data_IF_079624670033
#
_entry.id   IF_079624670033
#
_cell.length_a   1.000
_cell.length_b   1.000
_cell.length_c   1.000
_cell.angle_alpha   90.00
_cell.angle_beta   90.00
_cell.angle_gamma   90.00
#
_symmetry.space_group_name_H-M   'P 1'
#
loop_
_entity.id
_entity.type
_entity.pdbx_description
1 polymer ?
#
# COMPACT_ATOMS: atom_id res chain seq x y z
N UNK A 1 -11.19 9.61 -21.02
CA UNK A 1 -10.36 8.86 -19.93
C UNK A 1 -9.62 7.82 -20.88
N UNK A 2 -8.47 8.10 -21.40
CA UNK A 2 -8.57 7.02 -22.36
C UNK A 2 -7.95 5.68 -21.49
N UNK A 3 -8.74 3.99 -22.65
CA UNK A 3 -8.61 2.98 -21.77
C UNK A 3 -7.25 2.95 -21.47
N UNK A 4 -6.82 2.52 -20.03
CA UNK A 4 -5.81 2.29 -19.07
C UNK A 4 -5.40 0.58 -20.60
N UNK A 5 -4.11 0.40 -20.29
CA UNK A 5 -3.59 -0.73 -20.92
C UNK A 5 -3.87 -1.75 -20.10
N UNK A 6 -4.32 -3.08 -19.87
CA UNK A 6 -4.18 -4.25 -18.95
C UNK A 6 -3.16 -4.28 -18.47
N UNK A 7 -2.95 -4.10 -17.69
CA UNK A 7 -1.24 -5.21 -16.84
C UNK A 7 -1.01 -6.30 -17.85
N UNK A 8 0.18 -6.55 -18.22
CA UNK A 8 0.64 -7.25 -18.99
C UNK A 8 0.98 -8.85 -17.72
N UNK A 9 0.11 -9.94 -18.76
CA UNK A 9 0.09 -11.26 -17.69
C UNK A 9 -0.97 -11.21 -16.47
N UNK A 10 -1.96 -10.04 -16.77
CA UNK A 10 -2.93 -10.15 -15.63
C UNK A 10 -3.45 -11.79 -15.47
N UNK A 11 -3.40 -12.40 -14.69
CA UNK A 11 -4.49 -13.71 -14.37
C UNK A 11 -4.64 -13.58 -12.97
N UNK A 12 -6.01 -13.00 -12.96
CA UNK A 12 -6.92 -12.57 -11.62
C UNK A 12 -7.85 -13.62 -12.20
N UNK A 13 -7.96 -14.21 -10.73
CA UNK A 13 -9.62 -15.18 -10.76
C UNK A 13 -10.39 -14.01 -10.74
N UNK A 14 -11.73 -14.47 -10.89
CA UNK A 14 -13.16 -13.93 -11.16
C UNK A 14 -13.49 -13.00 -9.49
N UNK A 15 -13.03 -13.82 -8.49
CA UNK A 15 -13.70 -13.47 -7.08
C UNK A 15 -11.94 -12.31 -6.38
N UNK A 16 -11.56 -11.96 -7.08
CA UNK A 16 -10.63 -10.55 -6.75
C UNK A 16 -10.61 -10.03 -8.00
N UNK A 17 -11.86 -9.73 -8.98
CA UNK A 17 -11.61 -8.52 -9.86
C UNK A 17 -13.18 -8.10 -9.91
N UNK A 18 -13.69 -6.79 -10.11
CA UNK A 18 -14.56 -6.17 -10.07
C UNK A 18 -14.81 -5.97 -11.80
N UNK A 19 -13.88 -6.80 -12.29
CA UNK A 19 -14.36 -6.63 -13.77
C UNK A 19 -14.60 -7.97 -14.73
N UNK A 20 -15.99 -7.26 -15.72
CA UNK A 20 -16.51 -8.91 -16.29
C UNK A 20 -15.43 -9.53 -16.74
N UNK A 21 -14.28 -9.01 -17.29
CA UNK A 21 -13.27 -9.82 -18.08
C UNK A 21 -12.23 -10.30 -17.19
N UNK A 22 -11.93 -9.71 -15.69
CA UNK A 22 -11.04 -9.75 -15.24
C UNK A 22 -9.33 -9.26 -15.51
N UNK A 23 -9.64 -8.50 -16.68
CA UNK A 23 -8.53 -7.97 -17.24
C UNK A 23 -7.99 -6.32 -16.53
N UNK A 24 -7.55 -6.78 -15.47
CA UNK A 24 -6.90 -5.47 -14.61
C UNK A 24 -5.75 -4.53 -14.83
N UNK A 25 -6.00 -2.82 -14.84
CA UNK A 25 -4.77 -2.38 -15.37
C UNK A 25 -3.56 -2.23 -14.34
N UNK A 26 -4.11 -2.42 -12.97
CA UNK A 26 -3.51 -2.29 -11.55
C UNK A 26 -4.08 -3.72 -10.88
N UNK A 27 -3.22 -4.21 -10.02
CA UNK A 27 -3.04 -5.31 -9.32
C UNK A 27 -1.93 -5.37 -8.55
N UNK A 28 -2.01 -6.21 -7.11
CA UNK A 28 -1.20 -6.74 -6.07
C UNK A 28 -1.01 -7.95 -6.30
N UNK A 29 0.55 -8.77 -6.03
CA UNK A 29 0.65 -10.09 -5.67
C UNK A 29 1.39 -10.06 -4.65
N UNK A 30 0.97 -11.11 -3.72
CA UNK A 30 1.34 -10.84 -2.64
C UNK A 30 1.35 -12.29 -2.21
N UNK A 31 2.73 -12.35 -1.35
CA UNK A 31 2.96 -13.94 -0.98
C UNK A 31 2.39 -14.24 0.28
N UNK A 32 1.58 -15.54 0.42
CA UNK A 32 1.04 -15.86 1.81
C UNK A 32 1.74 -15.58 3.37
N UNK A 33 3.33 -15.89 2.80
CA UNK A 33 4.08 -15.39 3.95
C UNK A 33 4.32 -14.04 4.52
N UNK A 34 3.81 -13.56 3.96
CA UNK A 34 3.76 -11.62 4.54
C UNK A 34 2.38 -11.57 5.46
N UNK A 35 1.39 -11.86 4.92
CA UNK A 35 0.07 -12.23 5.52
C UNK A 35 -0.26 -13.08 6.99
N UNK A 36 0.55 -14.40 6.92
CA UNK A 36 1.08 -14.98 8.44
C UNK A 36 2.06 -14.42 8.94
N UNK A 37 2.89 -13.47 8.65
CA UNK A 37 4.21 -12.88 9.36
C UNK A 37 3.63 -12.58 10.56
N UNK A 38 4.54 -12.60 11.68
CA UNK A 38 4.25 -12.04 13.37
C UNK A 38 3.48 -10.83 12.98
N UNK A 39 5.27 -10.00 12.51
CA UNK A 39 4.72 -8.75 12.55
C UNK A 39 3.11 -8.07 11.80
N UNK A 40 3.42 -8.49 10.47
CA UNK A 40 1.75 -8.02 9.96
C UNK A 40 0.58 -8.29 10.78
N UNK A 41 0.90 -9.50 11.80
CA UNK A 41 -0.37 -9.59 12.68
C UNK A 41 -0.80 -8.97 13.53
N UNK A 42 0.48 -8.59 14.34
CA UNK A 42 1.02 -7.01 14.97
C UNK A 42 0.14 -5.87 14.60
N UNK A 43 0.14 -5.92 13.46
CA UNK A 43 -0.50 -4.75 12.84
C UNK A 43 -1.88 -4.73 12.99
N UNK A 44 -2.75 -3.69 12.95
CA UNK A 44 -4.20 -3.29 13.32
C UNK A 44 -4.75 -3.34 11.59
N UNK A 45 -5.56 -3.98 11.99
CA UNK A 45 -6.27 -4.49 10.87
C UNK A 45 -6.44 -3.04 9.69
N UNK A 46 -6.70 -1.79 9.78
CA UNK A 46 -6.75 -0.78 9.25
C UNK A 46 -5.41 -0.29 8.67
N UNK A 47 -4.24 -0.47 9.46
CA UNK A 47 -2.78 -0.60 8.88
C UNK A 47 -2.43 -1.55 8.11
N UNK A 48 -2.81 -2.56 8.19
CA UNK A 48 -2.43 -3.73 7.04
C UNK A 48 -3.14 -3.20 5.84
N UNK A 49 -4.75 -2.80 6.04
CA UNK A 49 -5.53 -2.40 4.76
C UNK A 49 -4.97 -0.94 3.95
N UNK A 50 -4.11 -0.29 5.01
CA UNK A 50 -3.37 1.02 4.30
C UNK A 50 -2.09 0.47 3.76
N UNK A 51 -1.49 -0.54 3.88
CA UNK A 51 -0.04 -1.15 3.45
C UNK A 51 -0.82 -2.04 2.05
N UNK A 52 -1.67 -2.15 1.92
CA UNK A 52 -2.63 -2.99 0.84
C UNK A 52 -2.81 -2.15 -0.59
N UNK A 53 -3.04 -0.89 0.20
CA UNK A 53 -3.27 0.18 -0.74
C UNK A 53 -2.14 0.90 -0.68
N UNK A 54 -1.10 1.19 -0.37
CA UNK A 54 0.10 1.59 -0.76
C UNK A 54 0.83 0.75 -1.46
N UNK A 55 0.97 -0.43 -1.79
CA UNK A 55 1.48 -1.10 -2.44
C UNK A 55 0.46 -1.12 -4.10
N UNK A 56 -0.46 -0.87 -3.77
CA UNK A 56 -1.42 -0.87 -5.15
C UNK A 56 -1.21 0.63 -5.73
N UNK A 57 -0.96 1.37 -5.26
CA UNK A 57 -0.55 2.94 -6.07
C UNK A 57 0.95 3.19 -6.02
N UNK A 58 1.74 2.21 -5.07
CA UNK A 58 3.32 2.57 -5.56
C UNK A 58 3.30 1.62 -7.13
N UNK A 59 2.64 0.73 -7.61
CA UNK A 59 2.64 0.40 -8.89
C UNK A 59 3.51 -0.65 -9.29
N UNK A 60 4.41 -0.69 -8.06
CA UNK A 60 5.58 -2.27 -8.12
C UNK A 60 6.58 -1.02 -8.05
N UNK A 61 6.84 0.17 -7.80
CA UNK A 61 7.75 0.88 -7.15
C UNK A 61 8.49 0.57 -5.60
N UNK A 62 9.41 0.46 -5.17
CA UNK A 62 9.78 0.99 -3.93
C UNK A 62 9.61 2.02 -3.20
N UNK A 63 9.45 2.98 -4.29
CA UNK A 63 9.18 4.26 -3.93
C UNK A 63 8.24 4.83 -4.31
N UNK A 64 7.31 5.64 -3.91
CA UNK A 64 5.88 6.29 -4.01
C UNK A 64 5.72 7.89 -2.97
N UNK A 65 4.50 8.11 -3.96
CA UNK A 65 4.02 9.33 -3.15
C UNK A 65 2.31 8.73 -2.95
N UNK A 66 2.03 8.92 -2.09
CA UNK A 66 0.86 8.48 -1.31
C UNK A 66 -0.34 9.92 -0.51
N UNK A 67 -0.71 10.49 -1.29
CA UNK A 67 -1.14 11.91 -0.11
C UNK A 67 -2.17 11.13 0.00
N UNK A 68 -3.08 11.91 1.16
CA UNK A 68 -4.50 11.83 1.89
C UNK A 68 -5.72 11.13 1.27
N UNK A 69 -5.71 12.41 0.18
CA UNK A 69 -6.94 12.24 -1.00
C UNK A 69 -6.90 10.54 -1.65
N UNK A 70 -5.67 10.11 -1.70
CA UNK A 70 -5.46 8.84 -2.04
C UNK A 70 -5.75 7.74 -1.80
N UNK A 71 -5.67 8.12 -0.19
CA UNK A 71 -6.51 7.34 0.66
C UNK A 71 -7.51 7.13 0.76
N UNK A 72 -8.30 8.25 0.26
CA UNK A 72 -9.38 8.58 0.53
C UNK A 72 -10.36 7.55 -0.43
N UNK A 73 -10.13 7.64 -2.02
CA UNK A 73 -10.40 6.42 -2.71
C UNK A 73 -10.84 5.20 -2.19
N UNK A 74 -9.98 4.66 -1.13
CA UNK A 74 -10.26 3.17 -0.33
C UNK A 74 -10.51 3.40 0.59
N UNK A 75 -11.84 4.48 1.17
CA UNK A 75 -12.55 4.89 2.10
C UNK A 75 -11.79 5.10 3.75
N UNK A 76 -10.40 5.30 3.54
CA UNK A 76 -9.41 5.83 4.72
C UNK A 76 -9.92 7.42 5.09
N UNK A 77 -10.90 7.55 6.19
CA UNK A 77 -10.54 9.04 6.54
C UNK A 77 -9.01 9.55 6.72
N UNK A 78 -9.14 10.57 6.69
CA UNK A 78 -7.87 11.52 7.14
C UNK A 78 -7.15 10.95 8.26
N UNK A 79 -8.53 11.06 9.17
CA UNK A 79 -8.07 10.98 11.05
C UNK A 79 -7.42 9.32 11.02
N UNK A 80 -7.58 8.87 10.32
CA UNK A 80 -7.34 7.25 10.44
C UNK A 80 -6.15 7.00 9.21
N UNK A 81 -5.46 7.51 8.52
CA UNK A 81 -4.64 7.52 7.86
C UNK A 81 -3.37 8.11 8.34
N UNK A 82 -3.12 8.93 8.97
CA UNK A 82 -2.29 9.48 9.74
C UNK A 82 -2.11 8.61 11.15
N UNK A 83 -2.93 7.76 11.84
CA UNK A 83 -2.70 6.85 12.95
C UNK A 83 -2.45 5.67 12.41
N UNK A 84 -2.74 5.16 11.07
CA UNK A 84 -2.28 4.13 10.49
C UNK A 84 -0.90 4.13 9.90
N UNK A 85 -0.96 4.77 9.45
CA UNK A 85 1.05 5.94 8.74
C UNK A 85 1.66 5.52 9.85
N UNK A 86 1.34 5.88 10.96
CA UNK A 86 2.30 6.32 12.20
C UNK A 86 2.65 4.91 12.24
N UNK A 87 1.69 4.02 12.48
CA UNK A 87 1.62 2.52 13.08
C UNK A 87 2.56 1.35 12.23
N UNK A 88 2.66 2.16 10.25
CA UNK A 88 3.09 1.46 9.23
C UNK A 88 5.07 1.70 9.83
N UNK A 89 4.58 3.21 9.91
CA UNK A 89 6.42 3.72 9.81
C UNK A 89 7.13 3.05 11.76
N UNK A 90 6.15 2.94 12.58
CA UNK A 90 6.79 2.32 13.76
C UNK A 90 7.30 1.02 13.47
N UNK A 91 6.24 0.25 13.26
CA UNK A 91 6.24 -1.09 12.64
C UNK A 91 7.55 -1.59 11.47
N UNK A 92 8.12 -0.55 11.01
CA UNK A 92 9.28 -0.60 10.31
C UNK A 92 8.79 -1.20 9.12
N UNK A 93 7.50 -1.12 8.34
CA UNK A 93 6.90 -1.46 7.14
C UNK A 93 7.57 -0.34 5.75
N UNK A 94 7.53 1.16 6.63
CA UNK A 94 7.23 2.14 5.21
C UNK A 94 8.26 3.13 5.78
N UNK A 95 9.13 3.90 5.63
CA UNK A 95 9.69 5.44 6.17
C UNK A 95 9.15 6.67 5.27
N UNK A 96 8.87 7.50 5.47
CA UNK A 96 9.35 8.89 5.03
C UNK A 96 10.89 9.23 4.71
N UNK A 97 10.34 9.16 3.32
CA UNK A 97 12.26 9.16 2.38
C UNK A 97 12.49 10.96 2.25
N UNK A 98 11.68 11.44 2.07
CA UNK A 98 11.49 12.98 1.59
C UNK A 98 10.15 13.39 2.56
N UNK A 99 10.49 14.54 3.01
CA UNK A 99 8.88 15.13 3.81
C UNK A 99 8.86 16.36 3.21
N UNK A 100 7.65 16.36 2.53
CA UNK A 100 7.26 17.94 2.01
C UNK A 100 6.69 19.51 2.92
N UNK A 101 6.52 18.70 4.48
CA UNK A 101 6.23 19.47 5.27
C UNK A 101 6.39 20.73 5.21
N UNK A 102 8.05 21.05 4.75
CA UNK A 102 8.46 22.69 4.85
C UNK A 102 8.08 23.25 3.00
N UNK A 103 8.53 21.91 2.21
CA UNK A 103 8.40 22.67 0.82
C UNK A 103 6.89 23.21 0.26
N UNK A 104 5.62 22.15 1.21
CA UNK A 104 4.49 22.09 0.30
C UNK A 104 4.40 20.68 -0.44
N UNK A 105 5.51 19.93 -0.84
CA UNK A 105 5.19 19.38 -1.58
C UNK A 105 4.81 18.02 -1.00
N UNK A 106 4.54 16.60 -2.07
CA UNK A 106 4.00 15.59 -1.29
C UNK A 106 4.95 14.67 -0.74
N UNK A 107 4.57 13.73 0.37
CA UNK A 107 5.73 13.09 1.00
C UNK A 107 5.93 11.86 0.10
N UNK A 108 7.24 11.72 -0.21
CA UNK A 108 7.74 10.70 -0.89
C UNK A 108 8.20 9.82 0.39
N UNK A 109 7.04 8.12 0.15
CA UNK A 109 7.77 7.04 1.39
C UNK A 109 8.19 5.88 0.48
N UNK A 110 9.02 5.25 1.08
CA UNK A 110 10.02 4.22 1.21
C UNK A 110 9.57 2.55 1.63
N UNK A 111 8.94 1.64 0.97
CA UNK A 111 9.22 0.68 1.61
C UNK A 111 10.16 -0.01 2.20
N UNK A 112 10.08 -0.26 3.35
CA UNK A 112 11.59 -0.71 4.19
C UNK A 112 11.17 -2.66 4.78
N UNK A 113 12.29 -2.75 4.93
CA UNK A 113 12.34 -4.17 5.69
C UNK A 113 12.63 -4.40 7.11
N UNK A 114 12.48 -3.45 7.46
CA UNK A 114 13.52 -3.73 8.73
C UNK A 114 12.37 -4.98 9.75
N UNK A 115 10.96 -4.77 9.69
CA UNK A 115 10.08 -5.58 9.94
C UNK A 115 10.65 -7.04 10.09
N UNK A 116 11.45 -7.66 8.75
CA UNK A 116 11.62 -9.01 9.01
C UNK A 116 13.08 -9.05 9.68
N UNK A 117 13.66 -8.03 10.30
CA UNK A 117 15.07 -8.36 11.15
C UNK A 117 14.46 -8.26 12.73
N UNK A 118 12.66 -7.95 13.06
CA UNK A 118 12.73 -7.84 14.10
C UNK A 118 12.39 -9.00 14.87
N UNK A 119 12.61 -9.63 15.89
CA UNK A 119 11.98 -11.11 16.44
C UNK A 119 10.67 -11.11 16.49
N UNK A 120 9.98 -12.11 16.65
CA UNK A 120 8.38 -12.76 16.36
C UNK A 120 7.76 -11.61 17.20
#
# INVERSE_FOLDING_TARGET
MGRGKAAVHCNIRPWLSAKADCKEGRFIQIGNSLLLSEQMGKLKPGARYLYLCMTMEAGGKREFTFPASSAEKYHIPPSSFDRFKAELIDAGFIRIKESGRLTREKNVYEFVFDWKARPP
#
